data_IF_235415045357
#
_entry.id   IF_235415045357
#
_cell.length_a   1.000
_cell.length_b   1.000
_cell.length_c   1.000
_cell.angle_alpha   90.00
_cell.angle_beta   90.00
_cell.angle_gamma   90.00
#
_symmetry.space_group_name_H-M   'P 1'
#
loop_
_entity.id
_entity.type
_entity.pdbx_description
1 polymer ?
#
# COMPACT_ATOMS: atom_id res chain seq x y z
N UNK A 1 -30.98 -10.97 39.22
CA UNK A 1 -31.83 -10.46 39.18
C UNK A 1 -32.87 -10.67 37.80
N UNK A 2 -33.62 -11.26 37.46
CA UNK A 2 -33.58 -11.56 35.62
C UNK A 2 -34.93 -10.66 35.70
N UNK A 3 -34.90 -9.49 34.89
CA UNK A 3 -36.33 -8.78 34.51
C UNK A 3 -36.51 -8.95 33.17
N UNK A 4 -37.11 -9.65 32.74
CA UNK A 4 -37.92 -10.10 31.31
C UNK A 4 -38.89 -9.11 31.09
N UNK A 5 -38.96 -8.33 30.06
CA UNK A 5 -39.72 -7.34 29.56
C UNK A 5 -40.22 -7.63 28.17
N UNK A 6 -41.13 -7.75 27.98
CA UNK A 6 -42.15 -8.38 26.90
C UNK A 6 -41.66 -6.68 26.54
N UNK A 7 -41.27 -6.45 25.15
CA UNK A 7 -41.37 -5.04 24.39
C UNK A 7 -40.51 -3.80 25.14
N UNK A 8 -39.49 -3.74 25.03
CA UNK A 8 -38.58 -2.61 25.07
C UNK A 8 -38.62 -1.59 24.46
N UNK A 9 -39.15 -0.70 24.35
CA UNK A 9 -39.44 0.14 23.18
C UNK A 9 -39.16 1.67 23.93
N UNK A 10 -38.31 2.54 23.57
CA UNK A 10 -38.47 3.75 23.93
C UNK A 10 -38.09 4.76 23.29
N UNK A 11 -38.61 6.51 23.90
CA UNK A 11 -39.32 7.43 22.76
C UNK A 11 -37.73 8.38 22.57
N UNK A 12 -38.35 9.27 21.96
CA UNK A 12 -36.77 10.49 22.08
C UNK A 12 -36.48 10.94 22.99
N UNK A 13 -34.89 11.06 23.36
CA UNK A 13 -34.68 11.55 25.16
C UNK A 13 -34.62 10.48 25.97
N UNK A 14 -35.08 9.28 25.65
CA UNK A 14 -34.55 8.53 26.60
C UNK A 14 -33.24 8.09 26.80
N UNK A 15 -32.82 7.89 28.21
CA UNK A 15 -31.90 6.81 27.97
C UNK A 15 -31.98 5.47 28.70
N UNK A 16 -31.11 4.57 28.30
CA UNK A 16 -31.11 3.31 29.07
C UNK A 16 -29.89 3.20 29.78
N UNK A 17 -30.03 2.62 31.18
CA UNK A 17 -28.62 1.97 32.01
C UNK A 17 -29.17 0.82 32.16
N UNK A 18 -28.34 -0.21 32.03
CA UNK A 18 -28.29 -2.08 32.28
C UNK A 18 -27.15 -2.15 33.85
N UNK A 19 -27.56 -1.73 34.00
CA UNK A 19 -26.52 -2.26 35.64
C UNK A 19 -25.76 -3.58 35.91
N UNK A 20 -24.88 -4.08 36.07
CA UNK A 20 -24.13 -5.46 36.42
C UNK A 20 -25.37 -6.14 37.36
N UNK A 21 -25.15 -7.68 36.89
CA UNK A 21 -26.24 -8.07 37.44
C UNK A 21 -27.59 -8.29 36.88
N UNK A 22 -27.94 -7.47 35.89
CA UNK A 22 -29.50 -7.45 35.34
C UNK A 22 -28.96 -7.45 33.92
N UNK A 23 -30.05 -8.73 34.07
CA UNK A 23 -30.30 -9.18 32.62
C UNK A 23 -31.68 -8.97 31.88
N UNK A 24 -31.46 -8.56 30.54
CA UNK A 24 -32.29 -8.12 30.04
C UNK A 24 -32.60 -9.14 28.38
N UNK A 25 -34.08 -10.03 28.28
CA UNK A 25 -33.82 -10.90 27.37
C UNK A 25 -35.88 -11.02 26.77
N UNK A 26 -34.99 -11.01 25.07
CA UNK A 26 -36.39 -11.28 24.66
C UNK A 26 -36.41 -12.94 24.11
N UNK A 27 -37.64 -13.27 24.60
CA UNK A 27 -37.82 -15.21 23.59
C UNK A 27 -38.12 -14.55 21.71
N UNK A 28 -38.63 -13.63 21.53
CA UNK A 28 -39.40 -14.23 20.50
C UNK A 28 -38.97 -13.09 19.33
N UNK A 29 -37.63 -11.63 19.74
CA UNK A 29 -37.08 -11.02 18.87
C UNK A 29 -36.13 -10.04 19.58
N UNK A 30 -36.37 -8.75 19.14
CA UNK A 30 -36.00 -8.18 19.67
C UNK A 30 -35.66 -7.70 21.30
N UNK A 31 -34.37 -7.65 21.63
CA UNK A 31 -34.55 -7.17 23.75
C UNK A 31 -34.65 -5.50 24.11
N UNK A 32 -33.98 -4.59 23.35
CA UNK A 32 -33.97 -3.06 23.39
C UNK A 32 -34.18 -2.72 21.82
N UNK A 33 -35.32 -1.90 21.89
CA UNK A 33 -35.28 -0.63 20.90
C UNK A 33 -35.55 0.68 21.03
N UNK A 34 -34.78 1.25 20.81
CA UNK A 34 -35.15 3.09 21.11
C UNK A 34 -35.00 3.71 19.82
N UNK A 35 -36.33 3.96 19.43
CA UNK A 35 -36.58 5.34 18.44
C UNK A 35 -36.56 6.58 18.69
N UNK A 36 -36.31 7.44 17.93
CA UNK A 36 -35.86 8.99 18.01
C UNK A 36 -35.14 9.42 18.43
N UNK A 37 -34.87 10.63 18.71
CA UNK A 37 -33.14 11.16 18.88
C UNK A 37 -32.84 11.19 20.10
N UNK A 38 -31.53 11.36 20.30
CA UNK A 38 -30.32 11.48 21.50
C UNK A 38 -30.32 10.47 22.31
N UNK A 39 -30.39 9.01 22.05
CA UNK A 39 -30.38 8.37 23.37
C UNK A 39 -29.04 7.58 23.63
N UNK A 40 -28.57 7.17 24.86
CA UNK A 40 -27.18 7.07 25.56
C UNK A 40 -28.18 5.79 25.91
N UNK A 41 -27.49 4.83 25.49
CA UNK A 41 -27.52 3.09 26.04
C UNK A 41 -26.52 2.80 26.78
N UNK A 42 -26.49 2.51 27.93
CA UNK A 42 -25.38 1.96 28.67
C UNK A 42 -25.73 0.56 29.14
N UNK A 43 -24.29 -0.19 29.22
CA UNK A 43 -25.09 -1.46 29.18
C UNK A 43 -23.46 -1.94 30.29
N UNK A 44 -24.04 -2.15 31.51
CA UNK A 44 -22.70 -3.21 31.97
C UNK A 44 -23.68 -4.58 32.86
N UNK A 45 -24.95 -5.07 32.79
CA UNK A 45 -25.42 -6.60 32.53
C UNK A 45 -25.12 -7.04 31.86
N UNK A 46 -25.85 -7.55 31.27
CA UNK A 46 -26.37 -8.67 29.46
C UNK A 46 -27.83 -8.21 29.37
N UNK A 47 -27.70 -8.04 27.82
CA UNK A 47 -28.88 -8.51 26.99
C UNK A 47 -28.63 -9.22 25.93
N UNK A 48 -29.63 -10.01 26.03
CA UNK A 48 -29.88 -11.12 25.15
C UNK A 48 -30.82 -10.72 24.35
N UNK A 49 -30.72 -10.90 22.94
CA UNK A 49 -32.40 -11.30 22.15
C UNK A 49 -32.29 -12.43 21.19
N UNK A 50 -32.96 -12.95 20.24
CA UNK A 50 -34.07 -13.88 19.77
C UNK A 50 -32.75 -13.36 17.79
N UNK A 51 -34.00 -12.43 17.53
CA UNK A 51 -33.16 -11.67 16.39
C UNK A 51 -32.17 -10.36 16.50
N UNK A 52 -32.32 -9.90 17.64
CA UNK A 52 -31.71 -8.62 17.82
C UNK A 52 -31.62 -8.38 19.64
N UNK A 53 -30.21 -7.91 19.62
CA UNK A 53 -29.95 -7.21 20.95
C UNK A 53 -30.33 -6.06 21.16
N UNK A 54 -30.23 -4.96 20.92
CA UNK A 54 -30.46 -3.81 20.27
C UNK A 54 -30.24 -3.03 19.35
N UNK A 55 -31.81 -2.38 19.03
CA UNK A 55 -31.94 -1.54 17.78
C UNK A 55 -31.91 -0.09 18.03
N UNK A 56 -30.83 0.75 17.62
CA UNK A 56 -31.27 2.19 17.59
C UNK A 56 -31.81 3.06 16.24
N UNK A 57 -32.85 3.70 16.20
CA UNK A 57 -33.38 3.96 15.03
C UNK A 57 -33.98 5.27 15.38
N UNK A 58 -33.32 6.07 14.84
CA UNK A 58 -33.38 7.46 14.96
C UNK A 58 -33.94 8.43 13.68
N UNK A 59 -33.92 9.74 13.54
CA UNK A 59 -34.19 10.92 12.91
C UNK A 59 -32.88 11.07 11.99
N UNK A 60 -32.94 11.72 10.72
CA UNK A 60 -32.22 11.73 10.30
C UNK A 60 -31.00 12.83 10.54
N UNK A 61 -30.03 12.36 11.20
CA UNK A 61 -29.00 13.54 11.92
C UNK A 61 -28.57 13.21 13.73
N UNK A 62 -29.82 12.43 14.16
CA UNK A 62 -29.86 12.70 15.57
C UNK A 62 -28.35 11.61 15.52
N UNK A 63 -27.60 12.40 17.56
CA UNK A 63 -26.81 11.28 17.79
C UNK A 63 -27.37 10.21 18.52
N UNK A 64 -26.85 9.22 18.24
CA UNK A 64 -27.29 7.82 18.85
C UNK A 64 -25.41 6.93 19.62
N UNK A 65 -25.96 6.85 21.18
CA UNK A 65 -24.78 6.40 21.61
C UNK A 65 -25.03 4.81 22.42
N UNK A 66 -23.97 4.05 21.72
CA UNK A 66 -24.39 2.51 22.74
C UNK A 66 -22.65 2.38 23.47
N UNK A 67 -22.90 2.44 24.70
CA UNK A 67 -21.61 2.07 25.77
C UNK A 67 -22.01 0.86 26.25
N UNK A 68 -21.04 0.06 25.74
CA UNK A 68 -20.80 -1.63 26.42
C UNK A 68 -19.59 -1.53 27.67
N UNK A 69 -19.63 -1.47 28.96
CA UNK A 69 -18.86 -1.24 29.95
C UNK A 69 -18.28 -2.28 29.95
N UNK A 70 -17.05 -2.70 31.09
CA UNK A 70 -16.66 -3.86 30.93
C UNK A 70 -16.99 -5.11 32.11
N UNK A 71 -17.29 -5.75 31.48
CA UNK A 71 -18.33 -7.14 31.97
C UNK A 71 -19.61 -7.01 31.05
N UNK A 72 -19.67 -5.72 30.67
CA UNK A 72 -20.75 -5.93 29.66
C UNK A 72 -21.01 -6.52 28.57
N UNK A 73 -22.17 -7.63 28.45
CA UNK A 73 -22.36 -8.14 27.44
C UNK A 73 -23.86 -8.06 26.51
N UNK A 74 -23.65 -7.92 25.22
CA UNK A 74 -24.99 -8.11 24.34
C UNK A 74 -24.57 -9.38 23.08
N UNK A 75 -25.90 -9.86 23.52
CA UNK A 75 -25.95 -11.14 22.37
C UNK A 75 -26.83 -11.59 21.78
N UNK A 76 -27.36 -11.87 20.47
CA UNK A 76 -28.18 -12.78 19.82
C UNK A 76 -27.89 -13.90 18.94
N UNK A 77 -29.05 -14.44 18.19
CA UNK A 77 -28.63 -15.33 17.02
C UNK A 77 -28.44 -15.11 16.07
N UNK A 78 -29.09 -13.60 15.60
CA UNK A 78 -28.49 -13.09 13.92
C UNK A 78 -27.62 -11.81 14.27
N UNK A 79 -28.61 -10.94 14.46
CA UNK A 79 -27.53 -9.43 14.85
C UNK A 79 -27.74 -9.11 16.66
N UNK A 80 -26.26 -9.00 16.95
CA UNK A 80 -26.54 -8.31 18.28
C UNK A 80 -26.69 -6.68 18.45
N UNK A 81 -26.36 -5.81 17.27
CA UNK A 81 -26.83 -4.51 17.21
C UNK A 81 -26.94 -3.79 16.22
N UNK A 82 -28.01 -3.36 16.14
CA UNK A 82 -28.27 -2.26 14.64
C UNK A 82 -28.54 -1.03 15.07
N UNK A 83 -27.81 -0.11 13.88
CA UNK A 83 -27.93 1.48 14.13
C UNK A 83 -28.63 1.46 13.06
N UNK A 84 -29.92 2.21 12.60
CA UNK A 84 -30.58 2.40 11.34
C UNK A 84 -30.62 3.58 10.71
N UNK A 85 -29.93 4.69 11.24
CA UNK A 85 -30.45 6.04 11.29
C UNK A 85 -29.32 7.16 12.52
N UNK A 86 -29.01 8.19 11.92
CA UNK A 86 -28.10 9.45 12.54
C UNK A 86 -26.48 9.36 12.80
N UNK A 87 -26.29 9.59 13.97
CA UNK A 87 -24.60 9.70 13.62
C UNK A 87 -24.77 8.56 14.74
N UNK A 88 -23.58 7.78 14.70
CA UNK A 88 -23.42 6.77 15.54
C UNK A 88 -22.05 6.78 16.42
N UNK A 89 -22.20 6.48 17.64
CA UNK A 89 -21.03 6.31 18.44
C UNK A 89 -21.44 5.00 19.19
N UNK A 90 -20.21 4.43 18.93
CA UNK A 90 -20.58 2.38 20.04
C UNK A 90 -19.06 3.00 20.84
N UNK A 91 -19.14 2.22 22.09
CA UNK A 91 -17.63 2.20 22.76
C UNK A 91 -18.19 1.02 23.56
N UNK A 92 -16.97 0.41 22.94
CA UNK A 92 -17.52 -1.17 23.50
C UNK A 92 -16.18 -1.82 24.09
N UNK A 93 -16.34 -1.92 25.63
CA UNK A 93 -15.25 -2.65 26.62
C UNK A 93 -15.44 -4.05 26.87
N UNK A 94 -16.54 -4.53 26.36
CA UNK A 94 -17.37 -5.59 27.23
C UNK A 94 -17.60 -6.61 25.77
N UNK A 95 -18.22 -7.10 25.53
CA UNK A 95 -18.44 -8.58 24.67
C UNK A 95 -19.63 -8.30 23.85
N UNK A 96 -19.43 -8.66 22.68
CA UNK A 96 -20.89 -8.24 21.58
C UNK A 96 -20.69 -9.79 20.55
N UNK A 97 -21.60 -10.77 20.70
CA UNK A 97 -21.55 -11.90 20.66
C UNK A 97 -22.86 -12.56 19.56
N UNK A 98 -22.24 -12.56 18.22
CA UNK A 98 -23.66 -12.89 17.34
C UNK A 98 -22.55 -13.59 16.12
N UNK A 99 -23.30 -15.37 15.62
CA UNK A 99 -23.09 -15.84 14.87
C UNK A 99 -23.49 -15.60 13.30
N UNK A 100 -24.09 -14.52 13.46
CA UNK A 100 -24.04 -13.78 11.57
C UNK A 100 -23.52 -12.51 12.01
N UNK A 101 -24.19 -11.63 12.34
CA UNK A 101 -23.93 -10.21 12.42
C UNK A 101 -23.61 -9.32 13.59
N UNK A 102 -22.65 -9.07 14.14
CA UNK A 102 -22.11 -8.41 15.48
C UNK A 102 -23.14 -7.02 15.08
N UNK A 103 -22.58 -6.62 14.63
CA UNK A 103 -23.04 -4.82 14.20
C UNK A 103 -23.36 -4.82 13.15
N UNK A 104 -24.45 -4.05 12.90
CA UNK A 104 -25.27 -3.76 11.65
C UNK A 104 -25.27 -2.32 11.60
N UNK A 105 -25.09 -1.29 10.38
CA UNK A 105 -25.31 0.19 10.71
C UNK A 105 -25.62 0.68 9.22
N UNK A 106 -26.51 1.37 9.04
CA UNK A 106 -27.04 1.81 7.69
C UNK A 106 -27.06 1.43 6.29
N UNK A 107 -27.45 -0.07 6.53
CA UNK A 107 -27.87 -0.79 5.85
C UNK A 107 -29.06 -0.36 4.64
N UNK A 108 -29.59 0.03 5.41
CA UNK A 108 -31.65 0.58 5.00
C UNK A 108 -31.78 1.62 4.57
N UNK A 109 -30.60 2.47 4.99
CA UNK A 109 -30.67 3.83 4.96
C UNK A 109 -29.28 4.45 5.29
N UNK A 110 -28.28 5.17 4.56
CA UNK A 110 -27.13 6.01 4.84
C UNK A 110 -27.62 6.28 6.31
N UNK A 111 -26.18 5.97 7.20
CA UNK A 111 -25.84 7.16 8.60
C UNK A 111 -25.14 8.40 8.25
N UNK A 112 -25.38 9.00 8.61
CA UNK A 112 -24.71 10.37 8.71
C UNK A 112 -23.05 10.75 9.13
N UNK A 113 -22.89 9.71 10.57
CA UNK A 113 -21.53 8.92 10.45
C UNK A 113 -21.30 7.39 11.57
N UNK A 114 -20.12 6.96 11.07
CA UNK A 114 -20.70 5.82 12.58
C UNK A 114 -18.89 6.01 12.72
N UNK A 115 -18.74 6.09 14.61
CA UNK A 115 -17.21 5.82 14.97
C UNK A 115 -17.49 4.90 15.96
N UNK A 116 -16.61 4.06 15.97
CA UNK A 116 -16.69 2.34 16.69
C UNK A 116 -15.54 2.60 17.39
N UNK A 117 -15.20 2.61 18.91
CA UNK A 117 -13.95 2.33 19.30
C UNK A 117 -14.19 1.00 19.86
N UNK A 118 -13.37 0.30 20.09
CA UNK A 118 -13.16 -1.75 20.43
C UNK A 118 -11.99 -1.70 20.98
N UNK A 119 -11.98 -1.65 22.60
CA UNK A 119 -11.27 -2.26 23.37
C UNK A 119 -11.39 -3.64 23.77
N UNK A 120 -12.38 -3.99 23.81
CA UNK A 120 -13.34 -5.24 24.23
C UNK A 120 -13.31 -6.56 23.03
N UNK A 121 -14.42 -7.25 23.53
CA UNK A 121 -14.43 -8.37 21.96
C UNK A 121 -15.62 -8.18 20.94
N UNK A 122 -15.23 -8.23 20.11
CA UNK A 122 -16.87 -8.41 19.46
C UNK A 122 -16.36 -9.80 18.22
N UNK A 123 -17.90 -10.99 18.45
CA UNK A 123 -17.44 -11.73 17.45
C UNK A 123 -18.27 -11.91 16.90
N UNK A 124 -18.36 -12.09 15.52
CA UNK A 124 -19.38 -11.97 14.36
C UNK A 124 -18.93 -10.51 13.37
N UNK A 125 -19.58 -10.74 12.33
CA UNK A 125 -19.32 -9.79 11.43
C UNK A 125 -19.68 -8.41 11.63
N UNK A 126 -19.14 -7.22 11.32
CA UNK A 126 -19.18 -5.78 11.61
C UNK A 126 -19.96 -5.65 9.72
N UNK A 127 -20.63 -4.93 9.76
CA UNK A 127 -21.14 -4.27 8.66
C UNK A 127 -22.14 -3.50 8.19
N UNK A 128 -21.29 -2.62 7.43
CA UNK A 128 -21.67 -0.93 7.55
C UNK A 128 -22.09 -0.33 6.28
N UNK A 129 -22.85 -0.10 5.83
CA UNK A 129 -23.14 0.94 4.30
C UNK A 129 -23.20 2.74 4.83
N UNK A 130 -22.57 3.01 4.87
CA UNK A 130 -22.33 4.47 5.24
C UNK A 130 -22.30 5.46 3.99
N UNK A 131 -22.67 6.52 4.26
CA UNK A 131 -22.62 7.81 2.79
C UNK A 131 -21.82 8.98 3.38
N UNK A 132 -21.02 8.98 4.62
CA UNK A 132 -20.99 10.36 5.36
C UNK A 132 -19.70 9.78 5.63
N UNK A 133 -18.95 8.85 6.31
CA UNK A 133 -17.60 8.58 6.72
C UNK A 133 -17.73 7.73 7.86
N UNK A 134 -17.00 6.27 7.91
CA UNK A 134 -16.65 5.41 8.66
C UNK A 134 -15.33 5.54 9.73
N UNK A 135 -15.77 5.14 10.74
CA UNK A 135 -13.95 5.29 11.61
C UNK A 135 -14.08 3.91 13.01
N UNK A 136 -13.46 3.10 12.82
CA UNK A 136 -12.84 2.54 13.91
C UNK A 136 -11.65 2.20 14.10
N UNK A 137 -11.56 2.20 15.85
CA UNK A 137 -10.55 1.96 16.38
C UNK A 137 -10.53 0.94 17.41
N UNK A 138 -9.61 0.09 17.35
CA UNK A 138 -9.93 -1.63 17.49
C UNK A 138 -8.84 -1.89 18.15
N UNK A 139 -8.18 -1.32 19.60
CA UNK A 139 -7.33 -2.03 20.23
C UNK A 139 -7.66 -3.47 20.96
N UNK A 140 -9.03 -4.13 21.19
CA UNK A 140 -9.52 -5.21 21.28
C UNK A 140 -9.29 -6.21 20.21
N UNK A 141 -10.20 -7.17 19.88
CA UNK A 141 -10.51 -8.20 19.24
C UNK A 141 -11.38 -8.25 18.51
N UNK A 142 -12.14 -8.21 17.00
CA UNK A 142 -13.10 -8.53 16.37
C UNK A 142 -12.60 -9.56 15.52
N UNK A 143 -13.59 -10.88 15.66
CA UNK A 143 -13.44 -12.06 15.22
C UNK A 143 -15.06 -12.42 14.38
N UNK A 144 -14.50 -12.64 12.93
CA UNK A 144 -15.46 -13.55 12.04
C UNK A 144 -16.49 -14.55 12.59
N UNK A 145 -17.67 -14.71 12.33
CA UNK A 145 -18.14 -16.10 12.98
C UNK A 145 -17.45 -17.48 12.43
N UNK A 146 -16.53 -17.20 11.30
CA UNK A 146 -16.19 -18.80 10.94
C UNK A 146 -15.09 -18.26 10.35
N UNK A 147 -14.44 -19.42 9.99
CA UNK A 147 -12.85 -18.97 9.54
C UNK A 147 -12.64 -18.69 8.41
N UNK A 148 -11.94 -17.47 8.43
CA UNK A 148 -11.95 -16.84 6.71
C UNK A 148 -13.32 -16.26 6.08
N UNK A 149 -14.52 -16.18 7.07
CA UNK A 149 -15.53 -15.26 7.20
C UNK A 149 -15.50 -13.67 7.17
N UNK A 150 -16.49 -12.69 6.82
CA UNK A 150 -16.43 -11.66 7.61
C UNK A 150 -16.16 -11.17 8.38
N UNK A 151 -14.93 -10.09 8.84
CA UNK A 151 -14.78 -9.85 9.92
C UNK A 151 -15.25 -8.08 9.88
N UNK A 152 -14.82 -7.37 9.28
CA UNK A 152 -15.63 -6.11 9.00
C UNK A 152 -15.35 -5.62 7.47
N UNK A 153 -16.96 -5.45 6.68
CA UNK A 153 -17.41 -5.25 5.84
C UNK A 153 -17.87 -3.67 5.57
N UNK A 154 -17.33 -2.05 4.97
CA UNK A 154 -17.75 -0.99 4.95
C UNK A 154 -17.77 -0.85 3.61
N UNK A 155 -19.00 0.03 3.08
CA UNK A 155 -19.43 0.47 1.90
C UNK A 155 -19.36 1.51 1.62
N UNK A 156 -19.10 2.32 0.77
CA UNK A 156 -20.03 3.51 0.53
C UNK A 156 -18.85 4.73 0.65
N UNK A 157 -18.65 6.21 1.38
CA UNK A 157 -17.77 6.62 2.12
C UNK A 157 -16.30 6.04 2.39
N UNK A 158 -15.60 7.28 2.33
CA UNK A 158 -14.64 6.89 2.72
C UNK A 158 -14.44 6.84 4.56
N UNK A 159 -13.61 5.83 5.12
CA UNK A 159 -13.38 4.42 5.53
C UNK A 159 -11.97 5.40 6.38
N UNK A 160 -11.69 5.46 7.85
CA UNK A 160 -10.50 5.77 8.82
C UNK A 160 -10.48 4.14 9.77
N UNK A 161 -9.60 3.14 9.33
CA UNK A 161 -9.90 2.20 10.57
C UNK A 161 -7.83 2.25 11.21
N UNK A 162 -7.85 2.41 12.22
CA UNK A 162 -6.87 2.24 13.40
C UNK A 162 -7.16 0.75 14.28
N UNK A 163 -6.10 -0.58 13.45
CA UNK A 163 -6.33 -1.39 14.62
C UNK A 163 -4.60 -1.49 14.92
N UNK A 164 -4.79 -1.46 16.64
CA UNK A 164 -4.12 -1.89 17.45
C UNK A 164 -3.91 -2.80 18.22
N UNK A 165 -5.10 -4.31 17.78
CA UNK A 165 -5.47 -5.16 18.48
C UNK A 165 -5.69 -6.11 17.50
N UNK A 166 -6.23 -7.34 17.69
CA UNK A 166 -6.44 -8.60 16.47
C UNK A 166 -8.17 -8.61 15.26
N UNK A 167 -7.76 -8.89 14.26
CA UNK A 167 -8.62 -8.64 13.30
C UNK A 167 -8.44 -10.03 12.86
N UNK A 168 -9.29 -11.22 13.21
CA UNK A 168 -9.48 -12.51 12.90
C UNK A 168 -10.97 -12.48 11.35
N UNK A 169 -10.47 -12.70 10.17
CA UNK A 169 -11.35 -12.13 9.29
C UNK A 169 -11.42 -11.62 7.76
N UNK A 170 -11.89 -11.67 7.07
CA UNK A 170 -11.54 -10.60 6.12
C UNK A 170 -12.02 -9.03 6.73
N UNK A 171 -10.81 -8.06 6.26
CA UNK A 171 -11.75 -7.12 6.02
C UNK A 171 -11.69 -6.42 4.41
N UNK A 172 -12.84 -5.72 4.27
CA UNK A 172 -13.61 -5.46 3.09
C UNK A 172 -13.88 -3.94 3.59
N UNK A 173 -13.01 -2.97 2.21
CA UNK A 173 -13.63 -1.66 2.30
C UNK A 173 -13.94 -1.48 0.68
N UNK A 174 -14.57 -0.40 -0.07
CA UNK A 174 -15.17 -0.78 -1.50
C UNK A 174 -15.25 0.51 -2.58
N UNK A 175 -15.51 2.02 -1.96
CA UNK A 175 -15.86 2.89 -2.79
C UNK A 175 -15.29 4.08 -2.67
N UNK A 176 -14.37 4.73 -1.41
CA UNK A 176 -13.56 5.65 -1.73
C UNK A 176 -12.66 5.46 -1.01
N UNK A 177 -11.58 6.45 -0.53
CA UNK A 177 -10.28 6.47 -0.67
C UNK A 177 -10.16 6.74 0.59
N UNK A 178 -10.25 5.29 1.49
CA UNK A 178 -9.77 4.73 2.48
C UNK A 178 -8.49 4.77 3.35
N UNK A 179 -8.57 5.04 4.65
CA UNK A 179 -7.15 5.13 5.52
C UNK A 179 -7.21 3.86 6.76
N UNK A 180 -6.02 2.63 6.43
CA UNK A 180 -5.87 2.04 7.52
C UNK A 180 -4.57 1.88 7.99
N UNK A 181 -4.60 2.29 9.29
CA UNK A 181 -3.50 2.06 10.06
C UNK A 181 -3.54 0.67 10.37
N UNK A 182 -2.66 -0.37 10.27
CA UNK A 182 -2.56 -1.30 11.00
C UNK A 182 -1.04 -1.32 12.17
N UNK A 183 -1.41 -1.57 13.45
CA UNK A 183 0.34 -2.02 14.33
C UNK A 183 -0.30 -3.19 15.25
N UNK A 184 -1.64 -3.94 15.08
CA UNK A 184 -1.59 -5.42 15.48
C UNK A 184 -1.75 -6.59 14.38
N UNK A 185 -2.76 -7.20 14.63
CA UNK A 185 -2.73 -8.89 13.58
C UNK A 185 -3.75 -8.87 13.34
N UNK A 186 -3.57 -8.77 11.85
CA UNK A 186 -5.20 -9.32 10.89
C UNK A 186 -4.71 -11.14 10.62
N UNK A 187 -5.70 -11.36 10.48
CA UNK A 187 -5.94 -13.21 10.04
C UNK A 187 -6.66 -13.53 8.90
N UNK A 188 -6.29 -12.78 8.09
CA UNK A 188 -7.37 -13.18 6.89
C UNK A 188 -7.03 -11.82 5.51
N UNK A 189 -8.05 -12.00 4.52
CA UNK A 189 -7.55 -11.06 3.37
C UNK A 189 -7.84 -9.28 3.74
N UNK A 190 -7.35 -8.51 3.49
CA UNK A 190 -7.76 -7.40 3.44
C UNK A 190 -7.83 -6.92 1.61
N UNK A 191 -9.21 -6.06 1.32
CA UNK A 191 -9.87 -5.57 0.37
C UNK A 191 -10.11 -4.20 0.64
N UNK A 192 -9.16 -3.14 -0.57
CA UNK A 192 -9.81 -1.79 0.04
C UNK A 192 -10.69 -1.10 -1.30
N UNK A 193 -10.44 -1.21 -2.03
CA UNK A 193 -11.67 -1.26 -3.30
C UNK A 193 -11.15 0.05 -4.17
N UNK A 194 -12.04 0.67 -3.99
CA UNK A 194 -11.74 1.87 -5.38
C UNK A 194 -11.70 2.91 -4.20
N UNK A 195 -10.78 3.84 -4.95
CA UNK A 195 -10.53 5.28 -4.36
C UNK A 195 -8.89 5.13 -4.13
N UNK A 196 -7.87 6.67 -3.98
CA UNK A 196 -6.56 6.05 -4.00
C UNK A 196 -6.72 6.12 -2.35
N UNK A 197 -6.25 4.64 -1.50
CA UNK A 197 -6.12 4.06 -0.42
C UNK A 197 -4.60 4.27 0.26
N UNK A 198 -4.93 4.00 1.29
CA UNK A 198 -4.24 4.24 2.21
C UNK A 198 -3.60 3.15 2.97
N UNK A 199 -2.70 1.81 3.25
CA UNK A 199 -2.57 1.23 4.12
C UNK A 199 -0.91 1.30 4.58
N UNK A 200 -0.99 1.53 5.91
CA UNK A 200 0.10 2.06 7.41
C UNK A 200 0.60 0.57 7.56
N UNK A 201 0.70 -0.53 7.28
CA UNK A 201 0.74 -1.76 7.96
C UNK A 201 2.29 -1.60 9.04
N UNK A 202 3.01 -0.46 8.97
CA UNK A 202 4.25 -0.81 9.52
C UNK A 202 4.02 -1.21 11.21
N UNK A 203 5.29 -1.42 11.61
CA UNK A 203 4.67 -2.27 12.83
C UNK A 203 3.49 -3.36 13.20
N UNK A 204 2.84 -3.94 11.89
CA UNK A 204 1.35 -4.45 11.89
C UNK A 204 2.51 -5.95 11.38
N UNK A 205 0.88 -6.57 11.15
CA UNK A 205 1.20 -7.98 10.54
C UNK A 205 -0.24 -8.22 10.33
N UNK A 206 -0.10 -8.79 8.45
CA UNK A 206 -1.38 -8.94 7.93
C UNK A 206 -1.01 -10.35 7.71
N UNK A 207 -1.79 -11.85 7.97
CA UNK A 207 -1.56 -12.98 7.54
C UNK A 207 -2.59 -13.02 6.03
N UNK A 208 -2.66 -12.88 5.02
CA UNK A 208 -3.39 -12.87 4.22
C UNK A 208 -2.64 -12.18 3.00
N UNK A 209 -4.05 -12.38 1.57
CA UNK A 209 -3.31 -11.81 0.41
C UNK A 209 -3.90 -9.94 0.89
N UNK A 210 -3.51 -9.17 0.31
CA UNK A 210 -3.86 -8.06 -0.24
C UNK A 210 -4.67 -7.27 -1.57
N UNK A 211 -5.29 -6.57 -1.27
CA UNK A 211 -5.49 -6.18 -2.86
C UNK A 211 -6.15 -4.32 -2.18
N UNK A 212 -5.07 -3.72 -3.21
CA UNK A 212 -5.70 -2.15 -2.82
C UNK A 212 -6.81 -2.34 -3.89
N UNK A 213 -7.03 -1.81 -4.92
CA UNK A 213 -7.95 -2.32 -6.09
C UNK A 213 -7.47 -0.68 -7.06
N UNK A 214 -8.30 -0.09 -7.55
CA UNK A 214 -8.59 0.92 -8.26
C UNK A 214 -8.27 2.14 -7.47
N UNK A 215 -7.18 3.22 -7.86
CA UNK A 215 -6.72 4.34 -7.25
C UNK A 215 -5.35 4.60 -7.35
N UNK A 216 -4.61 5.56 -7.41
CA UNK A 216 -3.53 5.79 -6.70
C UNK A 216 -3.27 5.16 -5.13
N UNK A 217 -2.74 3.97 -5.19
CA UNK A 217 -2.54 3.60 -3.87
C UNK A 217 -1.26 3.77 -3.54
N UNK A 218 -1.13 3.84 -1.57
CA UNK A 218 0.11 3.84 -0.93
C UNK A 218 -0.16 2.84 -0.35
N UNK A 219 1.02 1.69 -0.41
CA UNK A 219 1.37 0.35 0.97
C UNK A 219 2.98 0.81 1.45
N UNK A 220 2.41 0.98 2.82
CA UNK A 220 3.37 0.91 3.82
C UNK A 220 3.75 -0.45 4.44
N UNK A 221 4.31 -0.97 4.10
CA UNK A 221 4.87 -2.49 3.73
C UNK A 221 5.29 -2.54 5.49
N UNK A 222 4.90 -3.62 6.07
CA UNK A 222 5.19 -4.41 7.60
C UNK A 222 5.95 -6.14 7.60
N UNK A 223 5.55 -6.11 8.63
CA UNK A 223 5.97 -7.60 8.21
C UNK A 223 5.18 -8.59 8.62
N UNK A 224 5.07 -9.58 7.32
CA UNK A 224 4.46 -10.36 6.58
C UNK A 224 3.53 -9.86 5.76
N UNK A 225 3.58 -10.30 4.13
CA UNK A 225 2.33 -10.40 3.35
C UNK A 225 2.34 -11.70 2.49
N UNK A 226 1.44 -12.45 1.78
CA UNK A 226 1.78 -13.78 0.89
C UNK A 226 1.76 -13.38 -0.63
N UNK A 227 0.74 -12.37 -0.92
CA UNK A 227 0.33 -11.84 -1.98
C UNK A 227 0.00 -10.22 -1.77
N UNK A 228 0.31 -9.31 -2.71
CA UNK A 228 -0.42 -7.99 -2.45
C UNK A 228 -0.31 -7.87 -4.26
N UNK A 229 -1.25 -7.22 -4.47
CA UNK A 229 -1.98 -6.49 -5.57
C UNK A 229 -2.26 -5.30 -4.95
N UNK A 230 -1.17 -4.08 -5.82
CA UNK A 230 -2.30 -2.69 -5.91
C UNK A 230 -3.08 -2.38 -6.90
N UNK A 231 -3.32 -2.40 -8.13
CA UNK A 231 -4.45 -3.29 -8.87
C UNK A 231 -4.69 -1.85 -10.04
N UNK A 232 -5.54 -1.11 -10.16
CA UNK A 232 -5.50 -0.08 -11.63
C UNK A 232 -5.40 1.01 -10.90
N UNK A 233 -4.24 2.18 -11.36
CA UNK A 233 -3.95 3.03 -11.02
C UNK A 233 -2.21 3.30 -11.23
N UNK A 234 -1.94 4.34 -10.36
CA UNK A 234 -0.28 4.21 -10.22
C UNK A 234 -0.10 4.16 -8.54
N UNK A 235 -0.05 2.77 -8.39
CA UNK A 235 0.61 2.51 -7.02
C UNK A 235 1.94 2.70 -6.16
N UNK A 236 2.20 2.94 -5.14
CA UNK A 236 2.89 2.93 -4.66
C UNK A 236 3.45 1.85 -3.30
N UNK A 237 4.65 1.29 -3.24
CA UNK A 237 5.07 0.10 -2.30
C UNK A 237 5.98 1.17 -1.57
N UNK A 238 6.07 1.31 -0.40
CA UNK A 238 6.94 1.55 0.52
C UNK A 238 7.49 0.84 1.56
N UNK A 239 9.28 0.69 1.45
CA UNK A 239 9.61 -0.33 2.30
C UNK A 239 10.67 0.61 3.19
N UNK A 240 10.21 1.82 3.52
CA UNK A 240 11.78 3.17 3.76
C UNK A 240 11.70 2.81 5.25
N UNK A 241 10.87 2.10 6.10
CA UNK A 241 10.63 1.77 7.77
C UNK A 241 11.57 0.50 7.42
N UNK A 242 11.78 -0.67 6.41
CA UNK A 242 11.93 -2.11 6.96
C UNK A 242 13.99 -1.93 7.13
N UNK A 243 14.22 -3.01 7.06
CA UNK A 243 15.56 -3.89 6.64
C UNK A 243 15.55 -3.88 4.67
N UNK A 244 16.71 -4.29 4.20
CA UNK A 244 17.32 -4.98 3.15
C UNK A 244 15.57 -5.55 2.26
N UNK A 245 15.49 -4.73 1.26
CA UNK A 245 14.72 -4.88 0.34
C UNK A 245 15.14 -5.96 -0.61
N UNK A 246 14.54 -7.09 -1.37
CA UNK A 246 14.76 -8.03 -2.54
C UNK A 246 13.43 -8.20 -3.29
N UNK A 247 13.27 -7.15 -4.22
CA UNK A 247 11.57 -7.17 -4.81
C UNK A 247 12.07 -7.48 -6.62
N UNK A 248 11.33 -8.07 -6.96
CA UNK A 248 10.96 -7.67 -8.55
C UNK A 248 9.67 -8.07 -8.55
N UNK A 249 9.23 -6.60 -9.25
CA UNK A 249 7.49 -6.71 -9.79
C UNK A 249 7.00 -7.32 -10.93
N UNK A 250 7.57 -7.60 -11.76
CA UNK A 250 7.58 -8.26 -12.71
C UNK A 250 7.16 -10.47 -12.69
N UNK A 251 7.32 -10.58 -11.40
CA UNK A 251 7.17 -12.23 -11.13
C UNK A 251 8.75 -12.81 -11.57
N UNK A 252 9.56 -12.36 -12.16
CA UNK A 252 10.80 -13.25 -12.08
C UNK A 252 11.46 -13.40 -11.01
N UNK A 253 11.84 -13.82 -10.35
CA UNK A 253 12.39 -14.65 -8.74
C UNK A 253 13.66 -14.24 -9.21
N UNK A 254 14.15 -13.32 -8.42
CA UNK A 254 15.64 -12.78 -7.95
C UNK A 254 16.12 -14.05 -7.17
N UNK A 255 17.52 -14.87 -7.86
CA UNK A 255 18.46 -15.55 -7.43
C UNK A 255 18.88 -14.66 -6.26
N UNK A 256 18.49 -14.94 -4.58
CA UNK A 256 19.03 -14.15 -3.69
C UNK A 256 18.21 -13.86 -2.83
N UNK A 257 17.12 -13.40 -2.73
CA UNK A 257 16.35 -12.06 -2.12
C UNK A 257 15.80 -12.70 -0.56
N UNK A 258 15.54 -11.66 0.35
CA UNK A 258 15.31 -11.92 1.73
C UNK A 258 12.93 -11.70 1.70
N UNK A 259 12.63 -11.09 0.76
CA UNK A 259 11.33 -11.91 0.17
C UNK A 259 11.11 -13.07 0.10
N UNK A 260 11.14 -13.99 1.33
CA UNK A 260 10.91 -14.93 1.60
C UNK A 260 9.27 -15.66 0.62
N UNK A 261 9.35 -15.72 -0.63
CA UNK A 261 7.61 -16.43 -0.61
C UNK A 261 6.25 -15.22 -0.73
N UNK A 262 6.40 -13.93 -0.66
CA UNK A 262 5.71 -12.63 -1.12
C UNK A 262 5.82 -12.29 -2.36
N UNK A 263 4.53 -12.38 -3.01
CA UNK A 263 4.31 -11.32 -4.47
C UNK A 263 3.93 -10.20 -4.38
N UNK A 264 4.40 -9.49 -4.94
CA UNK A 264 3.90 -7.97 -5.02
C UNK A 264 3.29 -7.42 -6.74
N UNK A 265 2.70 -7.53 -6.91
CA UNK A 265 1.88 -7.38 -8.49
C UNK A 265 1.30 -5.49 -8.64
N UNK A 266 1.14 -5.44 -9.80
CA UNK A 266 0.63 -3.88 -9.81
C UNK A 266 0.92 -2.80 -9.11
N UNK A 267 2.42 -2.77 -9.24
CA UNK A 267 3.09 -1.70 -8.24
C UNK A 267 3.66 -0.63 -9.60
N UNK A 268 3.95 0.82 -9.73
CA UNK A 268 4.51 1.62 -10.59
C UNK A 268 5.81 2.38 -9.89
N UNK A 269 5.48 2.44 -8.34
CA UNK A 269 6.37 3.09 -7.93
C UNK A 269 6.70 2.59 -6.30
N UNK A 270 8.55 2.20 -6.31
CA UNK A 270 8.70 1.42 -5.22
C UNK A 270 9.60 2.31 -4.26
N UNK A 271 9.35 2.43 -2.97
CA UNK A 271 10.22 3.03 -1.64
C UNK A 271 11.31 1.81 -1.37
N UNK A 272 12.39 1.98 -1.58
CA UNK A 272 13.37 1.31 -0.82
C UNK A 272 13.67 1.18 1.01
N UNK A 273 14.81 0.68 1.30
CA UNK A 273 14.72 1.05 3.14
C UNK A 273 16.09 2.22 3.23
N UNK A 274 16.00 2.48 4.16
CA UNK A 274 16.64 3.67 4.52
C UNK A 274 18.38 2.81 5.09
N UNK A 275 18.17 1.79 5.26
CA UNK A 275 19.39 1.35 6.13
C UNK A 275 19.91 -0.36 5.43
N UNK A 276 19.33 -0.31 4.85
CA UNK A 276 20.02 -1.63 4.18
C UNK A 276 20.23 -1.81 2.12
N UNK A 277 21.29 -1.87 1.66
CA UNK A 277 21.42 -2.52 0.15
C UNK A 277 20.61 -3.41 -0.14
N UNK A 278 19.57 -2.55 -0.97
CA UNK A 278 18.28 -3.03 -1.48
C UNK A 278 18.68 -3.73 -3.31
N UNK A 279 17.65 -4.55 -3.74
CA UNK A 279 17.43 -5.07 -4.92
C UNK A 279 16.10 -4.50 -5.52
N UNK A 280 16.13 -3.99 -6.18
CA UNK A 280 14.51 -3.49 -6.43
C UNK A 280 14.42 -3.57 -8.48
N UNK A 281 13.88 -4.51 -8.68
CA UNK A 281 13.74 -4.51 -9.94
C UNK A 281 11.77 -4.34 -10.53
N UNK A 282 11.71 -3.31 -11.34
CA UNK A 282 9.90 -2.64 -11.66
C UNK A 282 9.56 -3.95 -12.97
N UNK A 283 8.78 -3.59 -13.43
CA UNK A 283 8.49 -4.25 -14.66
C UNK A 283 8.22 -3.60 -16.11
N UNK A 284 7.23 -3.69 -16.90
CA UNK A 284 7.16 -3.38 -17.89
C UNK A 284 6.82 -2.27 -18.43
N UNK A 285 6.22 -1.53 -17.14
CA UNK A 285 5.45 -0.38 -17.46
C UNK A 285 6.47 0.94 -16.33
N UNK A 286 6.01 2.13 -16.92
CA UNK A 286 7.17 3.24 -16.37
C UNK A 286 6.88 3.28 -15.00
N UNK A 287 8.16 2.91 -14.16
CA UNK A 287 8.56 2.55 -12.73
C UNK A 287 8.78 3.83 -12.41
N UNK A 288 8.41 4.20 -11.47
CA UNK A 288 9.78 5.15 -9.82
C UNK A 288 10.23 4.67 -8.84
N UNK A 289 11.51 4.29 -8.94
CA UNK A 289 12.46 3.21 -7.92
C UNK A 289 13.11 3.87 -7.43
N UNK A 290 13.26 4.38 -5.82
CA UNK A 290 14.04 5.39 -5.22
C UNK A 290 14.67 3.71 -4.29
N UNK A 291 15.80 3.96 -3.96
CA UNK A 291 16.38 2.75 -2.72
C UNK A 291 16.79 3.35 -2.20
N UNK A 292 16.57 5.02 -1.88
CA UNK A 292 17.08 5.58 -0.53
C UNK A 292 18.31 5.64 0.20
N UNK A 293 19.01 4.21 0.61
CA UNK A 293 20.16 4.28 1.97
C UNK A 293 20.56 2.96 1.75
N UNK A 294 21.75 2.84 1.65
CA UNK A 294 22.09 1.24 1.35
C UNK A 294 23.11 1.64 -0.30
N UNK A 295 23.96 0.01 -0.16
CA UNK A 295 24.17 0.04 -1.92
C UNK A 295 23.19 -0.56 -2.98
N UNK A 296 22.30 0.00 -3.48
CA UNK A 296 21.45 -0.44 -3.91
C UNK A 296 21.58 -1.34 -5.05
N UNK A 297 21.09 -1.94 -6.08
CA UNK A 297 20.53 -2.94 -7.58
C UNK A 297 19.29 -1.94 -7.94
N UNK A 298 19.11 -1.09 -8.74
CA UNK A 298 17.77 -0.74 -9.23
C UNK A 298 17.82 -1.10 -10.83
N UNK A 299 16.88 -1.44 -11.28
CA UNK A 299 16.39 -2.01 -12.47
C UNK A 299 15.04 -1.69 -12.85
N UNK A 300 14.78 -0.67 -13.60
CA UNK A 300 13.49 -0.44 -14.03
C UNK A 300 12.96 -1.50 -15.29
N UNK A 301 13.80 -1.86 -16.21
CA UNK A 301 13.50 -2.86 -17.31
C UNK A 301 12.76 -2.62 -18.49
N UNK A 302 12.00 -2.27 -18.99
CA UNK A 302 11.02 -1.95 -20.18
C UNK A 302 10.08 -0.68 -19.16
N UNK A 303 10.28 0.80 -20.26
CA UNK A 303 9.17 1.66 -19.44
C UNK A 303 10.08 3.02 -19.67
N UNK A 304 9.83 4.19 -19.30
CA UNK A 304 10.18 5.14 -19.32
C UNK A 304 10.15 5.26 -17.65
N UNK A 305 11.63 4.79 -17.35
CA UNK A 305 11.68 4.52 -15.77
C UNK A 305 12.65 5.99 -14.90
N UNK A 306 12.37 5.89 -13.85
CA UNK A 306 12.89 6.66 -12.78
C UNK A 306 13.33 6.12 -11.42
N UNK A 307 14.78 5.98 -11.54
CA UNK A 307 15.58 5.20 -10.84
C UNK A 307 16.72 6.77 -9.99
N UNK A 308 16.69 6.36 -8.46
CA UNK A 308 16.95 7.40 -7.77
C UNK A 308 17.78 6.18 -6.77
N UNK A 309 19.15 5.96 -6.76
CA UNK A 309 20.02 5.34 -5.63
C UNK A 309 19.87 6.54 -4.70
N UNK A 310 20.61 6.69 -4.09
CA UNK A 310 20.03 7.65 -2.70
C UNK A 310 22.03 7.55 -2.44
N UNK A 311 21.83 7.55 -1.03
CA UNK A 311 23.53 7.44 -0.46
C UNK A 311 23.99 6.36 -0.49
N UNK A 312 25.17 5.91 -1.09
CA UNK A 312 25.68 5.15 -1.00
C UNK A 312 26.38 4.50 -2.31
N UNK A 313 26.70 3.13 -2.67
CA UNK A 313 27.28 2.94 -4.28
C UNK A 313 26.33 1.85 -4.89
N UNK A 314 25.40 2.77 -5.69
CA UNK A 314 24.16 2.44 -6.34
C UNK A 314 24.46 1.82 -7.53
N UNK A 315 24.06 0.66 -8.35
CA UNK A 315 23.81 0.44 -9.19
C UNK A 315 22.57 0.23 -10.15
N UNK A 316 22.75 1.25 -10.98
CA UNK A 316 21.28 1.75 -11.83
C UNK A 316 21.16 1.47 -13.28
N UNK A 317 20.49 0.58 -13.38
CA UNK A 317 20.09 -0.57 -14.80
C UNK A 317 18.37 0.27 -15.76
N UNK A 318 18.86 0.96 -16.08
CA UNK A 318 17.55 1.70 -16.68
C UNK A 318 16.60 0.48 -17.53
N UNK A 319 17.34 0.53 -18.42
CA UNK A 319 16.87 -0.50 -19.35
C UNK A 319 16.34 -0.19 -20.42
N UNK A 320 15.24 -0.95 -21.67
CA UNK A 320 15.03 -0.32 -22.70
C UNK A 320 13.83 0.78 -22.27
N UNK A 321 13.66 2.10 -23.51
CA UNK A 321 13.33 3.00 -23.14
C UNK A 321 13.89 4.16 -22.35
N UNK A 322 12.92 5.42 -22.25
CA UNK A 322 14.20 6.62 -22.04
C UNK A 322 13.88 6.77 -20.33
N UNK A 323 14.98 6.45 -19.96
CA UNK A 323 15.17 6.41 -18.32
C UNK A 323 15.98 7.73 -18.21
N UNK A 324 14.97 7.78 -16.72
CA UNK A 324 16.25 8.86 -15.79
C UNK A 324 16.86 8.57 -14.81
N UNK A 325 18.21 8.38 -14.82
CA UNK A 325 18.89 7.64 -13.45
C UNK A 325 19.43 9.02 -12.21
N UNK A 326 19.50 8.88 -11.25
CA UNK A 326 20.14 9.94 -9.94
C UNK A 326 20.75 8.83 -9.51
N UNK A 327 22.27 9.06 -9.18
CA UNK A 327 23.19 8.17 -8.47
C UNK A 327 22.26 8.41 -6.94
N UNK A 328 22.83 9.88 -6.60
CA UNK A 328 22.66 10.07 -5.67
C UNK A 328 24.49 9.72 -4.87
N UNK A 329 24.42 10.51 -3.10
CA UNK A 329 25.54 10.42 -2.52
C UNK A 329 26.67 9.33 -2.67
N UNK A 330 27.94 9.21 -3.05
CA UNK A 330 28.78 7.81 -3.33
C UNK A 330 29.40 7.24 -4.47
N UNK A 331 29.85 5.85 -4.66
CA UNK A 331 29.88 5.96 -6.06
C UNK A 331 29.35 4.75 -6.85
N UNK A 332 28.63 5.91 -7.51
CA UNK A 332 27.27 5.28 -8.72
C UNK A 332 27.50 4.45 -9.43
N UNK A 333 27.40 3.57 -10.07
CA UNK A 333 27.68 2.98 -11.57
C UNK A 333 26.16 3.10 -12.32
N UNK A 334 25.92 3.44 -13.58
CA UNK A 334 25.15 3.37 -14.53
C UNK A 334 25.80 2.07 -15.47
N UNK A 335 24.68 1.52 -15.41
CA UNK A 335 24.46 0.28 -16.23
C UNK A 335 23.90 0.35 -17.57
N UNK A 336 24.40 -0.17 -18.64
CA UNK A 336 23.86 -0.42 -20.02
C UNK A 336 23.65 -1.49 -20.61
N UNK A 337 22.70 -2.50 -20.75
CA UNK A 337 22.99 -3.08 -22.48
C UNK A 337 22.09 -2.94 -23.21
N UNK A 338 22.54 -4.11 -24.34
CA UNK A 338 22.31 -3.95 -25.75
C UNK A 338 20.61 -3.30 -25.44
N UNK A 339 20.41 -1.97 -26.43
CA UNK A 339 19.13 -1.59 -26.77
C UNK A 339 18.44 -0.77 -25.05
N UNK A 340 19.30 -0.56 -24.39
CA UNK A 340 18.85 0.04 -23.13
C UNK A 340 19.17 2.01 -22.92
N UNK A 341 19.17 2.35 -24.51
CA UNK A 341 19.98 3.65 -24.47
C UNK A 341 18.53 4.90 -24.79
N UNK A 342 17.10 3.82 -24.90
CA UNK A 342 16.15 4.71 -25.31
C UNK A 342 15.86 5.37 -26.67
N UNK A 343 16.99 5.76 -27.15
CA UNK A 343 17.26 6.15 -28.91
C UNK A 343 18.68 7.12 -29.12
N UNK A 344 19.02 7.26 -30.15
CA UNK A 344 20.12 8.13 -30.66
C UNK A 344 20.32 9.64 -30.44
N UNK A 345 18.89 10.07 -30.19
CA UNK A 345 18.60 11.64 -30.22
C UNK A 345 18.60 12.15 -28.93
N UNK A 346 18.49 13.43 -28.21
CA UNK A 346 18.88 14.30 -27.50
C UNK A 346 17.27 14.20 -26.22
N UNK A 347 16.20 14.48 -26.98
CA UNK A 347 14.97 14.05 -26.73
C UNK A 347 14.43 12.12 -26.65
N UNK A 348 15.16 11.30 -26.81
CA UNK A 348 14.75 9.92 -26.58
C UNK A 348 16.24 9.20 -26.06
N UNK A 349 17.32 9.51 -25.99
CA UNK A 349 18.08 9.28 -24.81
C UNK A 349 18.19 9.08 -23.47
N UNK A 350 18.54 8.26 -22.61
CA UNK A 350 18.57 8.12 -21.64
C UNK A 350 19.34 9.23 -20.69
N UNK A 351 18.63 9.43 -19.71
CA UNK A 351 19.60 10.60 -18.95
C UNK A 351 20.00 10.45 -17.48
N UNK A 352 21.34 10.76 -17.36
CA UNK A 352 21.94 10.71 -15.64
C UNK A 352 21.67 12.25 -15.71
N UNK A 353 21.11 12.45 -14.34
CA UNK A 353 20.69 13.87 -13.86
C UNK A 353 22.02 14.36 -12.90
N UNK A 354 22.85 13.50 -12.32
CA UNK A 354 23.94 13.79 -11.10
C UNK A 354 25.49 13.39 -11.13
N UNK A 355 25.69 12.68 -12.98
CA UNK A 355 26.93 12.44 -12.67
C UNK A 355 28.39 13.03 -12.24
N UNK A 356 29.05 12.19 -11.43
CA UNK A 356 30.27 12.93 -10.34
C UNK A 356 31.56 12.04 -10.80
N UNK A 357 31.93 12.21 -11.79
CA UNK A 357 33.33 10.92 -12.14
C UNK A 357 34.28 11.59 -11.44
N UNK A 358 34.22 12.59 -10.44
CA UNK A 358 35.47 13.05 -9.67
C UNK A 358 35.45 12.40 -8.37
N UNK A 359 33.87 11.62 -8.18
CA UNK A 359 33.42 11.08 -6.68
C UNK A 359 33.54 9.56 -6.89
N UNK A 360 33.49 9.35 -8.48
CA UNK A 360 34.15 7.73 -8.70
C UNK A 360 32.77 7.16 -9.41
N UNK A 361 31.94 7.79 -9.30
CA UNK A 361 30.94 7.82 -10.38
C UNK A 361 31.37 6.66 -11.89
N UNK A 362 31.01 5.84 -12.43
CA UNK A 362 30.72 5.20 -13.54
C UNK A 362 29.95 4.81 -14.68
N UNK A 363 30.11 5.06 -15.65
CA UNK A 363 29.19 4.61 -16.67
C UNK A 363 29.38 3.28 -17.17
N UNK A 364 28.94 1.53 -16.87
CA UNK A 364 29.07 0.67 -17.37
C UNK A 364 28.74 0.14 -18.61
N UNK A 365 29.53 -0.39 -19.90
CA UNK A 365 28.63 -0.48 -21.43
C UNK A 365 29.63 -1.82 -21.47
N UNK A 366 29.90 -2.56 -20.43
CA UNK A 366 30.77 -3.84 -20.72
C UNK A 366 29.76 -5.16 -20.69
N UNK A 367 28.41 -4.79 -21.01
CA UNK A 367 27.25 -5.45 -21.55
C UNK A 367 26.83 -5.54 -23.17
N UNK A 368 27.64 -4.17 -23.73
CA UNK A 368 27.05 -3.76 -24.93
C UNK A 368 28.36 -4.00 -26.09
N UNK A 369 27.66 -4.72 -27.27
CA UNK A 369 28.79 -5.20 -28.05
C UNK A 369 29.02 -3.76 -28.76
N UNK A 370 30.08 -2.97 -28.89
CA UNK A 370 30.74 -2.09 -29.51
C UNK A 370 30.79 -1.97 -30.86
N UNK A 371 31.11 -3.48 -31.98
CA UNK A 371 30.81 -3.71 -33.03
C UNK A 371 30.00 -4.94 -33.48
N UNK A 372 28.86 -4.72 -34.03
CA UNK A 372 28.04 -6.04 -34.07
C UNK A 372 28.12 -6.50 -35.38
N UNK A 373 29.31 -6.53 -36.59
CA UNK A 373 29.90 -6.73 -37.67
C UNK A 373 30.64 -8.18 -37.19
N UNK A 374 31.21 -7.98 -35.99
CA UNK A 374 32.35 -9.12 -35.46
C UNK A 374 31.88 -9.42 -34.45
N UNK A 375 32.46 -11.41 -34.36
CA UNK A 375 31.66 -12.30 -33.27
C UNK A 375 32.09 -11.76 -31.59
N UNK A 376 31.34 -12.16 -31.62
CA UNK A 376 31.95 -11.64 -29.68
C UNK A 376 31.19 -10.01 -29.46
N UNK A 377 31.84 -9.98 -27.88
CA UNK A 377 31.81 -9.11 -27.01
C UNK A 377 33.08 -7.60 -27.33
N UNK A 378 32.86 -6.57 -28.00
CA UNK A 378 34.21 -6.00 -28.26
C UNK A 378 33.83 -4.43 -27.63
N UNK A 379 34.55 -4.70 -26.81
CA UNK A 379 34.72 -3.09 -26.17
C UNK A 379 35.00 -1.75 -26.81
N UNK A 380 34.38 -0.86 -26.37
CA UNK A 380 34.67 0.46 -27.04
C UNK A 380 35.41 1.30 -26.58
N UNK A 381 36.33 1.94 -27.60
CA UNK A 381 36.86 2.98 -27.25
C UNK A 381 37.03 4.80 -27.74
N UNK A 382 37.51 4.95 -26.25
CA UNK A 382 37.02 6.69 -26.09
C UNK A 382 38.05 7.39 -26.59
N UNK A 383 36.92 8.33 -27.70
CA UNK A 383 37.57 9.16 -28.62
C UNK A 383 38.20 10.50 -27.73
N UNK A 384 37.27 10.94 -27.01
CA UNK A 384 37.48 12.26 -26.41
C UNK A 384 36.37 13.16 -27.16
N UNK A 385 36.56 14.29 -27.33
CA UNK A 385 35.81 15.23 -28.11
C UNK A 385 35.68 15.08 -29.74
N UNK A 386 37.07 14.22 -30.25
CA UNK A 386 37.00 14.74 -31.51
C UNK A 386 35.89 13.42 -32.16
N UNK A 387 35.95 13.98 -33.76
CA UNK A 387 34.85 13.08 -34.63
C UNK A 387 34.31 11.59 -34.72
N UNK A 388 33.62 10.87 -34.88
CA UNK A 388 34.10 9.43 -35.67
C UNK A 388 34.68 9.57 -36.83
N UNK A 389 35.57 8.79 -36.97
CA UNK A 389 36.27 7.98 -37.64
C UNK A 389 35.88 7.11 -38.74
N UNK A 390 34.53 6.63 -38.75
CA UNK A 390 33.81 5.39 -39.74
C UNK A 390 34.66 4.31 -39.01
N UNK A 391 35.13 4.18 -37.50
CA UNK A 391 35.63 3.18 -37.14
C UNK A 391 34.50 2.92 -36.35
N UNK A 392 33.58 0.95 -35.81
CA UNK A 392 32.62 1.13 -35.12
C UNK A 392 33.38 0.45 -33.85
N UNK A 393 32.85 0.77 -32.93
CA UNK A 393 32.82 0.82 -31.33
C UNK A 393 33.75 2.32 -30.82
N UNK A 394 33.59 3.52 -31.56
CA UNK A 394 34.02 4.45 -30.72
C UNK A 394 33.15 5.44 -29.98
N UNK A 395 33.54 6.29 -29.20
CA UNK A 395 33.01 6.85 -27.99
C UNK A 395 33.33 8.46 -28.09
N UNK A 396 32.16 8.82 -28.08
CA UNK A 396 32.89 10.48 -27.89
C UNK A 396 31.40 11.14 -27.15
N UNK A 397 32.12 12.86 -26.87
CA UNK A 397 31.34 13.44 -26.14
C UNK A 397 31.10 14.57 -26.78
N UNK A 398 29.93 15.47 -26.68
CA UNK A 398 29.40 16.59 -27.29
C UNK A 398 28.71 17.74 -26.38
N UNK A 399 29.16 18.28 -25.96
CA UNK A 399 28.79 19.78 -25.32
C UNK A 399 27.38 20.55 -25.80
N UNK A 400 26.08 19.81 -25.02
CA UNK A 400 25.20 20.91 -25.57
C UNK A 400 25.27 22.40 -25.16
N UNK A 401 24.20 23.13 -25.02
CA UNK A 401 24.01 24.30 -24.06
C UNK A 401 23.63 24.14 -22.71
N UNK A 402 23.36 23.29 -22.54
CA UNK A 402 23.12 22.65 -20.90
C UNK A 402 23.38 21.30 -20.43
N UNK A 403 23.57 20.45 -21.27
CA UNK A 403 23.73 19.16 -20.81
C UNK A 403 24.93 18.51 -22.10
N UNK A 404 25.54 17.73 -21.64
CA UNK A 404 26.58 16.44 -22.09
C UNK A 404 26.08 15.22 -22.77
N UNK A 405 26.46 15.42 -24.41
CA UNK A 405 26.00 13.92 -24.24
C UNK A 405 27.47 13.17 -24.73
N UNK A 406 27.33 11.85 -24.26
CA UNK A 406 27.93 10.98 -24.63
C UNK A 406 27.29 10.18 -25.85
N UNK A 407 28.24 9.83 -27.01
CA UNK A 407 27.56 8.98 -28.43
C UNK A 407 28.38 7.97 -28.81
N UNK A 408 27.97 6.89 -29.11
CA UNK A 408 28.41 5.66 -29.48
C UNK A 408 28.25 5.19 -30.85
N UNK A 409 29.30 5.05 -31.74
CA UNK A 409 28.60 4.76 -33.33
C UNK A 409 29.45 2.77 -32.74
N UNK A 410 28.50 1.72 -33.75
CA UNK A 410 28.68 0.77 -32.78
C UNK A 410 28.56 -0.04 -34.36
N UNK A 411 28.29 0.63 -35.88
CA UNK A 411 28.51 0.21 -37.07
C UNK A 411 29.47 0.66 -37.81
N UNK A 412 30.01 1.85 -37.51
CA UNK A 412 31.22 2.47 -38.08
C UNK A 412 30.72 2.96 -39.22
N UNK A 413 29.36 3.47 -39.18
CA UNK A 413 28.98 4.35 -40.46
C UNK A 413 29.31 5.81 -40.15
N UNK A 414 30.01 6.44 -38.80
CA UNK A 414 30.58 7.90 -38.57
C UNK A 414 29.23 8.56 -37.66
N UNK A 415 27.86 7.88 -37.37
CA UNK A 415 27.12 8.63 -37.11
C UNK A 415 26.80 7.46 -35.61
N UNK A 416 26.30 8.42 -34.80
CA UNK A 416 25.66 8.11 -33.38
C UNK A 416 24.63 6.87 -33.31
N UNK A 417 24.84 5.54 -33.14
CA UNK A 417 23.57 4.72 -32.85
C UNK A 417 22.56 4.81 -31.49
N UNK A 418 23.34 5.30 -30.44
CA UNK A 418 23.20 5.30 -29.16
C UNK A 418 23.55 6.57 -28.78
N UNK A 419 22.74 7.28 -27.51
CA UNK A 419 22.89 8.57 -26.71
C UNK A 419 22.91 8.26 -25.39
N UNK A 420 23.75 8.83 -24.66
CA UNK A 420 23.22 9.14 -23.19
C UNK A 420 23.45 10.95 -22.86
N UNK A 421 22.59 11.56 -22.28
CA UNK A 421 22.71 12.41 -21.90
C UNK A 421 23.12 12.76 -20.27
N UNK A 422 23.76 13.58 -20.03
CA UNK A 422 24.43 13.73 -18.58
C UNK A 422 23.69 15.44 -18.33
N UNK A 423 23.50 15.41 -17.65
CA UNK A 423 22.87 17.08 -17.30
C UNK A 423 23.72 17.45 -16.85
N UNK A 424 24.08 18.86 -17.12
CA UNK A 424 25.23 19.89 -17.12
C UNK A 424 26.43 19.77 -17.86
N UNK A 425 27.48 20.13 -17.95
CA UNK A 425 29.06 20.14 -18.35
C UNK A 425 29.93 19.38 -17.75
N UNK A 426 29.42 17.98 -18.22
CA UNK A 426 30.43 17.26 -17.15
C UNK A 426 31.28 16.46 -18.47
N UNK A 427 32.58 16.25 -18.05
CA UNK A 427 33.56 16.20 -18.31
C UNK A 427 34.22 14.70 -17.96
N UNK A 428 33.99 13.45 -18.54
CA UNK A 428 34.35 12.33 -18.49
C UNK A 428 35.47 11.84 -19.28
N UNK A 429 35.86 10.93 -18.73
CA UNK A 429 37.32 10.12 -19.24
C UNK A 429 37.58 8.85 -19.51
N UNK A 430 38.40 8.23 -20.10
CA UNK A 430 38.51 7.26 -20.13
C UNK A 430 38.62 5.95 -19.06
N UNK A 431 39.36 6.46 -17.90
CA UNK A 431 38.70 5.41 -16.27
C UNK A 431 37.52 5.80 -15.80
N UNK A 432 36.35 6.32 -16.26
CA UNK A 432 34.94 6.93 -16.16
C UNK A 432 34.04 5.78 -16.09
N UNK A 433 34.83 4.98 -17.41
CA UNK A 433 34.12 3.93 -18.29
C UNK A 433 34.13 2.78 -17.63
N UNK A 434 33.51 1.47 -17.84
CA UNK A 434 33.58 -0.22 -17.83
C UNK A 434 32.96 -0.39 -19.21
N UNK A 435 34.29 -0.95 -19.49
CA UNK A 435 34.23 -1.48 -21.00
C UNK A 435 34.75 -2.55 -21.58
#
# INVERSE_FOLDING_TARGET
MSLVIAENSFGTGDDLLVPEGILITSSDGLAVSALGSGHTITVAGLIRGESGAVLLDGGSGDAQSLVIARGGQLSASDTAVRFAAGRVRLENHGSILAPGKAILIGVDRPVASAALENPGSIQGAIITATSEGFSLDNSGSITAARPHGEALVVTGDAATLVNAGAINGLVQLTDAADVMTNRGAIIGAVRLGAGSDILDNRDGEIRGPITLGDGDDLLIAGQTTYRVTGGEGYDTLDFSHGGSVILALDLSRPAGGVLHGNTYLGFEAVIGSALGGDWIGGNAADNRIDGLGGADTLSGRSGADTLRGGEGGDTLIGGSGRDVCTGGPGRDTFVFGEGDFGGKTLARGDVITDMRPRQGDRIDLSEVDANRLVGGDQAFTFIGLDHFHQIAGELRLVFGATATSLLGDTDGDGNADFRIVLTGHINVHAGDFVL
#
